data_IF_003284097903
#
_entry.id   IF_003284097903
#
_cell.length_a   1.000
_cell.length_b   1.000
_cell.length_c   1.000
_cell.angle_alpha   90.00
_cell.angle_beta   90.00
_cell.angle_gamma   90.00
#
_symmetry.space_group_name_H-M   'P 1'
#
loop_
_entity.id
_entity.type
_entity.pdbx_description
1 polymer ?
#
# COMPACT_ATOMS: atom_id res chain seq x y z
N UNK A 1 -19.84 -8.08 -16.53
CA UNK A 1 -18.45 -7.13 -16.57
C UNK A 1 -18.68 -5.95 -14.97
N UNK A 2 -17.93 -6.09 -13.60
CA UNK A 2 -18.11 -5.69 -12.82
C UNK A 2 -17.35 -3.84 -13.31
N UNK A 3 -18.04 -2.99 -13.17
CA UNK A 3 -17.62 -1.57 -13.91
C UNK A 3 -15.67 -1.13 -13.57
N UNK A 4 -15.37 -0.61 -14.36
CA UNK A 4 -14.51 0.00 -14.08
C UNK A 4 -13.94 0.69 -12.76
N UNK A 5 -14.71 1.43 -12.42
CA UNK A 5 -14.42 2.03 -10.96
C UNK A 5 -14.40 1.11 -9.68
N UNK A 6 -15.57 0.31 -9.88
CA UNK A 6 -15.50 -0.92 -8.71
C UNK A 6 -14.40 -1.36 -8.48
N UNK A 7 -13.28 -1.88 -9.68
CA UNK A 7 -12.06 -2.36 -9.81
C UNK A 7 -11.26 -1.38 -8.97
N UNK A 8 -10.50 -0.57 -9.23
CA UNK A 8 -10.04 0.74 -8.79
C UNK A 8 -9.94 0.83 -7.31
N UNK A 9 -11.78 0.96 -6.80
CA UNK A 9 -11.93 1.18 -5.39
C UNK A 9 -11.57 -0.23 -4.65
N UNK A 10 -11.56 -1.34 -5.01
CA UNK A 10 -11.23 -2.73 -4.43
C UNK A 10 -10.00 -2.82 -4.55
N UNK A 11 -9.29 -2.77 -5.81
CA UNK A 11 -7.78 -2.20 -5.63
C UNK A 11 -6.99 -1.64 -4.13
N UNK A 12 -7.87 -0.33 -4.07
CA UNK A 12 -7.35 0.67 -2.96
C UNK A 12 -7.76 0.19 -1.62
N UNK A 13 -8.82 -0.24 -1.51
CA UNK A 13 -9.37 -1.08 -0.12
C UNK A 13 -8.39 -2.38 0.01
N UNK A 14 -7.36 -2.99 -1.04
CA UNK A 14 -6.82 -4.05 -0.87
C UNK A 14 -5.71 -4.19 -0.29
N UNK A 15 -5.19 -2.46 -1.25
CA UNK A 15 -3.95 -1.74 -0.76
C UNK A 15 -3.57 -1.30 0.68
N UNK A 16 -4.85 -0.62 1.29
CA UNK A 16 -5.10 -0.49 2.46
C UNK A 16 -5.12 -1.24 3.63
N UNK A 17 -5.72 -2.40 3.26
CA UNK A 17 -5.94 -3.77 4.20
C UNK A 17 -4.89 -3.97 4.65
N UNK A 18 -4.22 -4.52 3.34
CA UNK A 18 -2.92 -5.15 3.37
C UNK A 18 -1.49 -4.12 4.12
N UNK A 19 -1.86 -2.65 4.11
CA UNK A 19 -0.92 -1.93 4.53
C UNK A 19 -1.34 -1.94 6.08
N UNK A 20 -2.26 -2.04 6.75
CA UNK A 20 -2.43 -2.44 7.90
C UNK A 20 -2.36 -3.47 8.60
N UNK A 21 -1.95 -5.06 7.66
CA UNK A 21 -1.64 -5.81 8.00
C UNK A 21 0.19 -6.07 8.46
N UNK A 22 0.91 -5.44 7.69
CA UNK A 22 2.08 -5.01 7.27
C UNK A 22 2.42 -5.80 6.15
N UNK A 23 1.52 -6.02 5.26
CA UNK A 23 1.86 -6.77 4.25
C UNK A 23 2.49 -5.84 2.83
N UNK A 24 3.81 -5.37 3.28
CA UNK A 24 4.49 -4.25 2.45
C UNK A 24 3.98 -4.62 1.18
N UNK A 25 4.51 -5.98 0.49
CA UNK A 25 4.93 -6.15 -1.27
C UNK A 25 3.30 -6.37 -1.76
N UNK A 26 2.46 -6.80 -1.24
CA UNK A 26 1.19 -6.39 -1.29
C UNK A 26 0.69 -5.16 -1.05
N UNK A 27 0.79 -4.41 -0.21
CA UNK A 27 0.55 -2.73 -0.22
C UNK A 27 1.19 -2.25 -1.94
N UNK A 28 2.16 -2.27 -1.73
CA UNK A 28 3.01 -1.58 -3.06
C UNK A 28 2.09 -2.21 -4.37
N UNK A 29 1.85 -3.44 -4.21
CA UNK A 29 1.34 -3.86 -5.70
C UNK A 29 0.32 -3.59 -6.03
N UNK A 30 -0.80 -3.57 -5.01
CA UNK A 30 -2.37 -2.99 -5.39
C UNK A 30 -1.82 -1.60 -4.88
N UNK A 31 -1.42 -1.12 -4.66
CA UNK A 31 -0.98 0.67 -4.70
C UNK A 31 -0.96 0.89 -6.06
N UNK A 32 0.04 0.33 -6.85
CA UNK A 32 0.76 0.44 -7.95
C UNK A 32 -0.24 0.51 -8.99
N UNK A 33 -1.08 -0.39 -8.77
CA UNK A 33 -2.15 -1.02 -9.85
C UNK A 33 -3.25 0.60 -9.68
N UNK A 34 -3.76 0.64 -8.75
CA UNK A 34 -4.99 1.67 -8.24
C UNK A 34 -4.03 3.29 -8.82
N UNK A 35 -2.85 3.44 -8.74
CA UNK A 35 -2.12 4.57 -9.05
C UNK A 35 -2.33 4.54 -10.49
N UNK A 36 -2.08 3.69 -11.00
CA UNK A 36 -2.07 3.69 -12.39
C UNK A 36 -3.14 4.11 -13.21
N UNK A 37 -4.37 3.15 -12.75
CA UNK A 37 -6.16 3.23 -12.90
C UNK A 37 -6.33 4.82 -13.03
N UNK A 38 -5.93 5.76 -11.73
CA UNK A 38 -6.03 6.94 -11.15
C UNK A 38 -5.48 7.47 -12.10
N UNK A 39 -4.40 7.43 -13.22
CA UNK A 39 -3.92 8.39 -14.04
C UNK A 39 -4.62 7.89 -15.38
N UNK A 40 -5.33 7.49 -15.76
CA UNK A 40 -6.38 7.12 -16.35
C UNK A 40 -7.82 7.60 -16.59
N UNK A 41 -7.74 7.76 -15.25
CA UNK A 41 -9.37 8.13 -15.01
C UNK A 41 -9.32 9.24 -13.78
N UNK A 42 -8.67 10.35 -14.03
CA UNK A 42 -7.89 11.71 -12.54
C UNK A 42 -9.61 12.23 -12.16
N UNK A 43 -10.52 12.10 -12.10
CA UNK A 43 -12.03 11.81 -11.80
C UNK A 43 -12.45 10.72 -10.16
N UNK A 44 -11.65 9.71 -10.25
CA UNK A 44 -12.10 8.46 -10.01
C UNK A 44 -11.78 8.95 -8.20
N UNK A 45 -12.77 8.58 -6.83
CA UNK A 45 -12.33 8.65 -5.84
C UNK A 45 -11.56 7.47 -4.89
N UNK A 46 -10.69 6.63 -5.51
CA UNK A 46 -10.02 5.47 -5.21
C UNK A 46 -8.80 5.99 -5.30
N UNK A 47 -8.22 7.05 -5.79
CA UNK A 47 -7.11 7.88 -5.56
C UNK A 47 -6.65 8.03 -4.19
N UNK A 48 -7.25 8.27 -3.68
CA UNK A 48 -7.02 8.91 -1.68
C UNK A 48 -6.78 7.93 -1.20
N UNK A 49 -7.58 6.52 -1.46
CA UNK A 49 -7.13 5.24 -0.52
C UNK A 49 -6.09 4.74 -0.94
N UNK A 50 -5.65 5.19 -1.83
CA UNK A 50 -4.25 4.13 -2.52
C UNK A 50 -2.98 5.03 -1.94
N UNK A 51 -3.35 6.40 -2.24
CA UNK A 51 -2.08 7.41 -1.18
C UNK A 51 -1.95 7.23 0.29
N UNK A 52 -2.96 7.18 0.88
CA UNK A 52 -3.28 6.67 1.87
C UNK A 52 -2.66 5.15 2.37
N UNK A 53 -3.25 4.04 1.97
CA UNK A 53 -2.32 2.67 1.90
C UNK A 53 -0.67 3.09 1.47
N UNK A 54 -0.23 3.68 1.16
CA UNK A 54 1.01 3.96 0.44
C UNK A 54 1.90 4.72 1.45
N UNK A 55 1.00 5.84 2.46
CA UNK A 55 1.68 6.42 3.31
C UNK A 55 2.02 5.30 4.86
N UNK A 56 0.77 4.90 4.73
CA UNK A 56 1.24 3.88 5.82
C UNK A 56 2.32 2.59 5.86
N UNK A 57 2.24 2.40 4.89
CA UNK A 57 3.30 1.08 4.17
C UNK A 57 4.66 1.88 4.90
N UNK A 58 5.07 3.29 4.07
CA UNK A 58 6.24 4.14 4.35
C UNK A 58 6.32 4.28 6.16
N UNK A 59 5.56 4.82 6.66
CA UNK A 59 5.47 4.85 8.19
C UNK A 59 5.86 3.10 8.98
N UNK A 60 5.13 2.30 8.41
CA UNK A 60 5.53 0.75 9.07
C UNK A 60 7.07 0.31 8.76
N UNK A 61 7.30 0.78 7.27
CA UNK A 61 9.44 0.47 6.89
C UNK A 61 10.31 1.23 7.61
N UNK A 62 9.72 2.70 8.26
CA UNK A 62 10.49 3.60 9.31
C UNK A 62 10.64 2.99 10.69
N UNK A 63 9.18 2.35 11.14
CA UNK A 63 9.18 2.31 12.36
C UNK A 63 9.68 0.62 12.42
N UNK A 64 9.66 -0.07 11.45
CA UNK A 64 10.32 -1.14 11.39
C UNK A 64 12.06 -1.29 11.17
N UNK A 65 12.75 0.04 10.70
CA UNK A 65 14.16 0.02 10.46
C UNK A 65 14.30 0.75 11.95
N UNK A 66 13.49 1.36 12.48
CA UNK A 66 13.68 2.52 13.72
C UNK A 66 14.02 1.04 14.64
N UNK A 67 13.23 -0.23 15.10
CA UNK A 67 13.11 -1.17 15.94
C UNK A 67 14.05 -1.84 15.67
N UNK A 68 14.67 -2.53 14.48
CA UNK A 68 15.91 -3.30 14.16
C UNK A 68 16.64 -2.08 14.84
N UNK A 69 17.30 -1.29 13.92
CA UNK A 69 18.33 -0.09 14.81
C UNK A 69 18.32 -0.45 16.32
N UNK A 70 17.04 -0.05 16.93
CA UNK A 70 17.02 -0.18 18.38
C UNK A 70 17.46 -0.88 19.19
N UNK A 71 16.36 -2.53 18.86
CA UNK A 71 16.87 -3.72 18.97
C UNK A 71 18.42 -4.63 18.89
N UNK A 72 18.82 -4.03 17.88
CA UNK A 72 20.01 -4.40 17.63
C UNK A 72 20.04 -5.81 17.16
N UNK A 73 18.59 -6.02 16.17
CA UNK A 73 18.04 -7.36 15.48
C UNK A 73 19.31 -7.44 14.19
N UNK A 74 19.99 -8.47 14.01
CA UNK A 74 20.57 -8.84 12.93
C UNK A 74 19.77 -8.65 11.76
N UNK A 75 20.25 -7.82 10.61
CA UNK A 75 19.06 -7.87 9.32
C UNK A 75 18.82 -9.18 8.72
N UNK A 76 19.21 -10.47 9.01
CA UNK A 76 19.20 -11.56 8.80
C UNK A 76 20.09 -12.61 9.04
N UNK A 77 19.93 -13.03 10.24
CA UNK A 77 20.78 -14.24 10.91
C UNK A 77 20.32 -15.08 9.91
N UNK A 78 21.24 -16.05 8.80
CA UNK A 78 20.63 -17.18 8.07
C UNK A 78 22.17 -18.00 9.05
#
# INVERSE_FOLDING_TARGET
MPKPEETTNLCACLALFAALLGLIPVTVVFAFIAFSEVQRRPYERGAGIAISALLIAIVEIIATLIALRHFGLPPFNG
#
